data_IF_211167251835
#
_entry.id   IF_211167251835
#
_cell.length_a   1.000
_cell.length_b   1.000
_cell.length_c   1.000
_cell.angle_alpha   90.00
_cell.angle_beta   90.00
_cell.angle_gamma   90.00
#
_symmetry.space_group_name_H-M   'P 1'
#
loop_
_entity.id
_entity.type
_entity.pdbx_description
1 polymer ?
#
# COMPACT_ATOMS: atom_id res chain seq x y z
N UNK A 1 -15.65 7.93 10.56
CA UNK A 1 -15.99 5.95 11.11
C UNK A 1 -14.32 5.50 10.50
N UNK A 2 -13.46 5.83 9.84
CA UNK A 2 -12.00 5.43 10.46
C UNK A 2 -11.44 5.55 11.49
N UNK A 3 -11.48 6.41 11.72
CA UNK A 3 -10.26 7.25 13.12
C UNK A 3 -11.00 5.46 14.11
N UNK A 4 -12.72 6.18 14.60
CA UNK A 4 -13.27 5.10 15.38
C UNK A 4 -12.68 3.39 15.64
N UNK A 5 -12.71 3.18 14.27
CA UNK A 5 -12.70 1.52 14.03
C UNK A 5 -10.77 1.80 14.62
N UNK A 6 -9.80 2.28 14.10
CA UNK A 6 -8.64 2.26 14.47
C UNK A 6 -8.10 2.76 15.87
N UNK A 7 -9.17 3.56 16.70
CA UNK A 7 -8.78 3.74 17.94
C UNK A 7 -9.29 2.34 18.49
N UNK A 8 -10.84 1.67 17.88
CA UNK A 8 -10.86 0.11 18.99
C UNK A 8 -9.65 -1.07 18.64
N UNK A 9 -9.03 -1.21 17.44
CA UNK A 9 -7.92 -1.56 16.89
C UNK A 9 -6.85 -1.61 18.03
N UNK A 10 -6.41 -0.12 18.09
CA UNK A 10 -5.29 0.55 18.91
C UNK A 10 -5.49 0.11 20.43
N UNK A 11 -6.82 0.09 21.14
CA UNK A 11 -7.67 -0.33 22.24
C UNK A 11 -7.19 -1.82 22.74
N UNK A 12 -7.51 -2.43 21.41
CA UNK A 12 -7.39 -3.97 21.63
C UNK A 12 -5.93 -4.79 21.79
N UNK A 13 -4.95 -3.43 20.71
CA UNK A 13 -3.58 -4.35 20.75
C UNK A 13 -2.99 -3.56 22.20
N UNK A 14 -3.09 -2.85 22.78
CA UNK A 14 -2.73 -1.96 23.69
C UNK A 14 -3.17 -2.98 25.15
N UNK A 15 -4.42 -3.65 25.23
CA UNK A 15 -5.01 -4.35 25.70
C UNK A 15 -4.27 -5.46 26.16
N UNK A 16 -4.03 -6.27 25.16
CA UNK A 16 -3.20 -7.56 24.88
C UNK A 16 -1.34 -7.31 25.86
N UNK A 17 -0.99 -6.30 24.64
CA UNK A 17 -0.01 -5.57 25.60
C UNK A 17 0.35 -5.60 26.83
N UNK A 18 -0.23 -5.13 27.50
CA UNK A 18 -0.70 -5.13 29.03
C UNK A 18 -1.29 -6.23 29.52
N UNK A 19 -1.72 -7.18 28.84
CA UNK A 19 -1.80 -8.57 30.05
C UNK A 19 -0.51 -9.11 30.17
N UNK A 20 0.87 -8.68 28.59
CA UNK A 20 1.91 -9.74 28.86
C UNK A 20 3.00 -8.32 28.59
N UNK A 21 3.07 -7.61 29.77
CA UNK A 21 4.01 -6.28 29.79
C UNK A 21 5.12 -6.77 30.83
N UNK A 22 6.23 -7.84 30.77
CA UNK A 22 7.50 -8.36 31.89
C UNK A 22 8.35 -6.99 31.61
N UNK A 23 8.65 -6.37 30.47
CA UNK A 23 9.01 -5.18 30.38
C UNK A 23 8.90 -3.62 30.91
N UNK A 24 7.84 -3.84 31.83
CA UNK A 24 7.22 -2.78 32.21
C UNK A 24 7.06 -1.59 31.22
N UNK A 25 6.94 -1.56 29.89
CA UNK A 25 6.68 -0.90 28.75
C UNK A 25 6.22 0.31 28.73
N UNK A 26 5.90 1.72 29.05
CA UNK A 26 4.74 2.40 29.04
C UNK A 26 4.17 2.34 27.83
N UNK A 27 2.82 1.82 27.84
CA UNK A 27 1.93 1.71 26.80
C UNK A 27 1.31 3.39 26.12
N UNK A 28 0.95 3.91 27.28
CA UNK A 28 0.95 5.39 26.84
C UNK A 28 1.41 6.30 26.55
N UNK A 29 2.69 6.02 26.40
CA UNK A 29 3.88 6.59 25.88
C UNK A 29 3.86 6.77 24.02
N UNK A 30 4.66 8.00 23.50
CA UNK A 30 4.46 8.41 22.36
C UNK A 30 4.92 7.53 21.40
N UNK A 31 5.89 6.56 22.07
CA UNK A 31 6.76 5.64 20.85
C UNK A 31 5.47 4.27 20.44
N UNK A 32 4.47 3.79 21.29
CA UNK A 32 3.61 2.99 20.54
C UNK A 32 2.00 3.69 19.51
N UNK A 33 2.27 4.88 19.67
CA UNK A 33 1.52 5.77 18.36
C UNK A 33 2.22 5.93 17.36
N UNK A 34 3.75 5.86 17.79
CA UNK A 34 4.31 5.90 16.12
C UNK A 34 4.98 4.85 15.36
N UNK A 35 4.53 3.54 16.43
CA UNK A 35 4.05 2.38 15.52
C UNK A 35 2.74 2.28 14.47
N UNK A 36 1.61 2.50 15.70
CA UNK A 36 0.31 2.29 15.14
C UNK A 36 0.20 3.26 13.97
N UNK A 37 1.25 5.08 14.05
CA UNK A 37 0.83 5.61 12.86
C UNK A 37 1.27 5.25 11.44
N UNK A 38 2.42 4.29 12.12
CA UNK A 38 3.09 3.15 10.67
C UNK A 38 2.33 2.14 10.14
N UNK A 39 1.55 1.53 10.44
CA UNK A 39 -0.11 0.36 10.56
C UNK A 39 -0.99 1.27 9.83
N UNK A 40 -0.99 2.63 10.15
CA UNK A 40 -2.02 3.62 9.47
C UNK A 40 -1.39 4.34 7.71
N UNK A 41 -0.47 3.69 7.30
CA UNK A 41 -0.06 4.50 6.21
C UNK A 41 -1.20 4.34 4.88
N UNK A 42 -1.07 4.96 4.38
CA UNK A 42 -2.33 4.77 3.69
C UNK A 42 -2.19 3.97 2.55
N UNK A 43 -1.07 3.05 2.37
CA UNK A 43 -0.78 2.53 1.07
C UNK A 43 -0.58 1.18 1.12
N UNK A 44 -1.17 1.16 2.59
CA UNK A 44 -1.22 -0.50 3.64
C UNK A 44 -2.55 -1.33 3.48
N UNK A 45 -2.91 -2.55 2.75
CA UNK A 45 -4.34 -2.55 3.09
C UNK A 45 -4.17 -3.98 3.70
N UNK A 46 -3.15 -5.28 3.50
CA UNK A 46 -3.21 -5.85 4.33
C UNK A 46 -2.36 -6.05 5.53
N UNK A 47 -1.12 -4.91 5.52
CA UNK A 47 -0.16 -5.12 6.50
C UNK A 47 -1.17 -3.60 7.17
N UNK A 48 -1.92 -4.28 8.14
CA UNK A 48 -2.45 -3.10 8.58
C UNK A 48 -2.62 -3.14 10.11
N UNK A 49 -3.74 -2.01 10.82
CA UNK A 49 -3.58 -2.42 12.53
C UNK A 49 -5.31 -3.72 12.48
N UNK A 50 -5.98 -3.89 11.56
CA UNK A 50 -6.55 -5.18 12.04
C UNK A 50 -5.60 -6.74 11.73
N UNK A 51 -4.09 -6.89 10.77
CA UNK A 51 -3.34 -7.75 10.36
C UNK A 51 -3.05 -7.99 11.52
N UNK A 52 -2.09 -6.75 12.41
CA UNK A 52 -1.51 -6.71 13.33
C UNK A 52 -2.49 -7.63 14.96
N UNK A 53 -3.72 -7.02 14.41
CA UNK A 53 -4.60 -7.23 16.28
C UNK A 53 -5.13 -8.46 15.84
N UNK A 54 -5.11 -9.17 14.60
CA UNK A 54 -5.33 -10.72 14.79
C UNK A 54 -3.89 -11.61 15.31
N UNK A 55 -2.67 -11.15 14.68
CA UNK A 55 -1.60 -11.67 15.08
C UNK A 55 -1.41 -11.36 16.65
N UNK A 56 -1.76 -10.02 17.32
CA UNK A 56 -1.58 -10.02 18.79
C UNK A 56 -2.94 -11.06 19.21
N UNK A 57 -3.89 -11.45 18.65
CA UNK A 57 -5.11 -12.52 19.07
C UNK A 57 -4.51 -13.64 19.11
N UNK A 58 -3.76 -14.24 18.25
CA UNK A 58 -3.66 -15.37 17.73
C UNK A 58 -1.92 -16.24 19.38
N UNK A 59 -1.34 -14.70 18.72
CA UNK A 59 -0.51 -15.14 20.21
C UNK A 59 -1.20 -15.16 21.80
N UNK A 60 -1.90 -14.67 22.03
CA UNK A 60 -2.82 -14.27 23.13
C UNK A 60 -3.64 -15.42 23.12
N UNK A 61 -4.57 -16.27 22.62
CA UNK A 61 -5.00 -17.79 22.12
C UNK A 61 -4.22 -18.88 22.42
N UNK A 62 -2.87 -18.67 22.13
CA UNK A 62 -1.86 -20.11 21.82
C UNK A 62 -1.53 -20.89 23.30
N UNK A 63 -1.27 -21.33 23.74
CA UNK A 63 0.02 -21.90 24.26
C UNK A 63 1.45 -21.21 24.80
N UNK A 64 1.47 -20.42 23.84
CA UNK A 64 2.78 -19.38 24.17
C UNK A 64 2.69 -18.65 25.22
N UNK A 65 1.50 -18.18 25.17
CA UNK A 65 1.09 -17.09 26.49
C UNK A 65 1.71 -17.81 27.63
N UNK A 66 1.46 -19.02 28.01
CA UNK A 66 1.89 -19.63 29.49
C UNK A 66 3.28 -18.98 29.72
N UNK A 67 3.97 -18.44 28.85
CA UNK A 67 5.37 -18.12 28.71
C UNK A 67 5.88 -16.58 28.47
N UNK A 68 5.14 -15.83 29.53
CA UNK A 68 5.22 -14.43 29.56
C UNK A 68 6.29 -13.92 28.95
N UNK A 69 7.52 -14.44 28.93
CA UNK A 69 9.05 -13.95 28.05
C UNK A 69 8.53 -14.04 26.90
N UNK A 70 7.96 -15.39 26.56
CA UNK A 70 7.98 -15.68 25.03
C UNK A 70 6.85 -14.87 24.18
N UNK A 71 5.78 -14.59 25.05
CA UNK A 71 4.60 -13.68 24.79
C UNK A 71 4.79 -12.34 24.16
N UNK A 72 5.74 -11.79 25.27
CA UNK A 72 5.94 -10.62 25.05
C UNK A 72 7.35 -10.28 23.83
N UNK A 73 7.95 -11.42 23.83
CA UNK A 73 9.11 -11.30 22.64
C UNK A 73 8.33 -11.58 20.99
N UNK A 74 7.22 -12.24 21.05
CA UNK A 74 6.66 -12.47 20.23
C UNK A 74 5.59 -11.31 19.54
N UNK A 75 5.18 -10.77 20.76
CA UNK A 75 4.44 -8.79 20.64
C UNK A 75 4.95 -8.20 20.04
N UNK A 76 6.32 -8.02 20.61
CA UNK A 76 7.45 -6.95 20.11
C UNK A 76 8.22 -7.21 18.33
N UNK A 77 7.59 -8.48 18.36
CA UNK A 77 8.30 -8.85 16.93
C UNK A 77 7.19 -8.40 15.94
N UNK A 78 5.63 -8.69 16.48
CA UNK A 78 4.95 -8.72 15.45
C UNK A 78 4.27 -6.91 15.61
N UNK A 79 4.71 -6.15 16.69
CA UNK A 79 4.28 -4.63 16.87
C UNK A 79 5.72 -3.90 15.16
N UNK A 80 6.93 -5.31 15.57
CA UNK A 80 8.19 -4.91 14.63
C UNK A 80 8.63 -5.14 13.35
N UNK A 81 7.99 -6.23 12.77
CA UNK A 81 8.16 -6.78 11.87
C UNK A 81 7.79 -6.09 10.38
N UNK A 82 6.25 -5.61 10.32
CA UNK A 82 6.06 -4.80 9.11
C UNK A 82 6.05 -3.34 9.84
N UNK A 83 6.34 -2.75 10.75
CA UNK A 83 6.68 -1.21 11.24
C UNK A 83 7.18 -0.19 9.74
N UNK A 84 7.95 -0.89 9.24
CA UNK A 84 8.50 -0.47 7.67
C UNK A 84 8.00 -1.15 7.14
N UNK A 85 6.71 -0.98 6.12
CA UNK A 85 6.27 -1.62 5.00
C UNK A 85 6.61 -1.12 3.83
N UNK A 86 7.16 -1.07 2.42
CA UNK A 86 7.32 -1.07 1.56
C UNK A 86 7.10 -2.16 0.20
N UNK A 87 6.17 -2.42 -0.20
CA UNK A 87 5.86 -3.52 -1.52
C UNK A 87 6.72 -3.29 -2.39
N UNK A 88 7.52 -2.04 -3.05
CA UNK A 88 8.68 -1.79 -4.19
C UNK A 88 9.68 -2.36 -3.32
N UNK A 89 10.04 -2.62 -1.93
CA UNK A 89 11.57 -2.22 -1.31
C UNK A 89 11.58 -3.95 -1.50
N UNK A 90 13.47 -3.81 -1.00
CA UNK A 90 13.61 -4.51 -0.16
C UNK A 90 14.95 -5.13 1.19
N UNK A 91 13.99 -3.68 1.42
CA UNK A 91 14.58 -3.68 2.83
C UNK A 91 13.93 -3.05 4.24
N UNK A 92 12.45 -3.73 3.68
CA UNK A 92 11.53 -3.34 4.79
C UNK A 92 11.59 -4.15 6.07
N UNK A 93 12.23 -5.28 6.22
CA UNK A 93 12.75 -6.02 7.46
C UNK A 93 13.96 -5.17 8.57
N UNK A 94 15.04 -4.97 7.40
CA UNK A 94 16.03 -3.96 7.71
C UNK A 94 15.86 -2.94 8.48
N UNK A 95 14.54 -1.76 8.23
CA UNK A 95 14.27 -0.86 8.30
C UNK A 95 13.24 -0.81 9.40
N UNK A 96 12.30 -1.89 9.34
CA UNK A 96 11.45 -2.64 10.67
C UNK A 96 12.25 -2.39 12.00
N UNK A 97 13.59 -3.43 11.58
CA UNK A 97 14.92 -4.14 12.79
C UNK A 97 15.28 -2.19 13.07
N UNK A 98 15.58 -1.36 12.40
CA UNK A 98 16.04 -0.60 12.69
C UNK A 98 15.66 0.44 13.22
N UNK A 99 13.69 0.78 13.16
CA UNK A 99 13.06 1.02 13.84
C UNK A 99 12.67 0.75 15.47
N UNK A 100 12.73 -0.79 15.68
CA UNK A 100 12.49 -1.20 16.48
C UNK A 100 13.88 -0.94 17.69
N UNK A 101 14.97 -1.12 17.24
CA UNK A 101 16.29 -1.15 18.04
C UNK A 101 16.52 0.99 18.14
N UNK A 102 15.83 1.76 17.58
CA UNK A 102 15.50 3.50 17.73
C UNK A 102 14.72 3.81 18.83
N UNK A 103 13.52 3.03 18.70
CA UNK A 103 12.65 3.24 19.68
C UNK A 103 13.53 3.06 20.97
N UNK A 104 13.45 1.78 21.27
CA UNK A 104 13.97 1.13 22.20
C UNK A 104 14.96 1.73 22.74
N UNK A 105 16.34 2.50 22.02
CA UNK A 105 17.15 3.14 22.73
C UNK A 105 16.63 4.33 23.15
N UNK A 106 15.22 5.33 22.39
CA UNK A 106 14.88 6.35 23.02
C UNK A 106 13.87 6.13 23.66
N UNK A 107 13.43 5.06 24.36
CA UNK A 107 12.69 4.60 25.48
C UNK A 107 13.27 4.08 26.88
N UNK A 108 14.80 4.29 26.92
CA UNK A 108 15.63 3.70 27.59
C UNK A 108 16.11 2.60 28.12
N UNK A 109 15.89 1.82 26.84
CA UNK A 109 16.29 0.50 26.39
C UNK A 109 15.94 -0.78 28.11
N UNK A 110 14.29 -1.06 28.26
CA UNK A 110 13.61 -1.34 29.29
C UNK A 110 13.77 -2.94 28.74
N UNK A 111 13.69 -3.65 27.60
CA UNK A 111 13.85 -5.09 27.35
C UNK A 111 15.31 -5.45 27.05
N UNK A 112 15.29 -6.68 27.94
CA UNK A 112 17.46 -7.21 28.28
C UNK A 112 17.69 -7.44 26.66
N UNK A 113 18.82 -7.44 26.62
CA UNK A 113 19.97 -7.68 25.72
C UNK A 113 19.88 -9.06 24.86
N UNK A 114 19.57 -9.96 25.49
CA UNK A 114 19.32 -10.96 24.93
C UNK A 114 17.82 -11.33 24.26
N UNK A 115 17.09 -10.76 25.12
CA UNK A 115 15.58 -10.32 24.43
C UNK A 115 15.32 -9.46 22.84
N UNK A 116 16.42 -8.56 23.25
CA UNK A 116 16.67 -7.24 21.88
C UNK A 116 16.96 -8.47 20.72
N UNK A 117 17.97 -9.40 20.94
CA UNK A 117 19.09 -10.12 19.95
C UNK A 117 17.68 -10.99 19.04
N UNK A 118 17.10 -11.76 20.00
CA UNK A 118 16.39 -12.40 19.75
C UNK A 118 15.07 -11.95 18.35
N UNK A 119 14.47 -11.05 19.47
CA UNK A 119 13.25 -10.22 18.85
C UNK A 119 14.13 -9.74 17.03
N UNK A 120 15.12 -9.05 17.09
CA UNK A 120 15.90 -8.45 16.27
C UNK A 120 16.09 -9.33 14.90
N UNK A 121 16.59 -10.62 14.80
CA UNK A 121 17.03 -11.78 14.52
C UNK A 121 15.27 -12.12 13.98
N UNK A 122 14.32 -12.19 14.70
CA UNK A 122 12.93 -12.55 14.47
C UNK A 122 12.34 -11.94 12.89
N UNK A 123 12.57 -10.63 13.54
CA UNK A 123 12.47 -9.19 12.48
C UNK A 123 13.09 -9.65 11.32
N UNK A 124 14.11 -9.86 11.30
CA UNK A 124 14.87 -9.72 10.40
C UNK A 124 14.90 -11.58 9.58
N UNK A 125 14.21 -12.50 9.75
CA UNK A 125 14.04 -13.77 9.34
C UNK A 125 12.77 -13.96 8.55
N UNK A 126 12.29 -12.61 8.59
CA UNK A 126 10.90 -12.86 7.64
C UNK A 126 10.99 -13.02 6.44
N UNK A 127 11.88 -12.61 5.74
CA UNK A 127 12.63 -12.93 4.98
C UNK A 127 13.32 -14.02 4.25
N UNK A 128 14.20 -14.52 5.45
CA UNK A 128 14.93 -15.85 5.37
C UNK A 128 14.28 -16.78 5.75
N UNK A 129 13.95 -17.51 4.74
CA UNK A 129 12.86 -18.69 5.34
C UNK A 129 13.51 -20.11 5.35
N UNK A 130 14.68 -19.74 6.24
CA UNK A 130 15.47 -21.05 7.04
C UNK A 130 15.71 -20.67 8.19
N UNK A 131 15.24 -21.98 9.47
CA UNK A 131 15.59 -21.79 10.75
C UNK A 131 16.53 -21.11 11.54
N UNK A 132 16.55 -19.62 11.55
CA UNK A 132 17.17 -18.89 11.66
C UNK A 132 17.42 -18.82 13.32
N UNK A 133 15.82 -19.10 14.05
CA UNK A 133 15.36 -19.14 15.86
C UNK A 133 14.26 -19.73 15.64
N UNK A 134 13.87 -19.95 17.28
CA UNK A 134 12.49 -20.47 17.60
C UNK A 134 11.80 -19.42 17.22
N UNK A 135 12.20 -17.90 17.96
CA UNK A 135 10.98 -17.55 18.12
C UNK A 135 10.87 -17.19 16.50
N UNK A 136 11.71 -16.92 15.73
CA UNK A 136 11.26 -16.31 14.13
C UNK A 136 9.95 -17.65 13.47
N UNK A 137 10.67 -18.81 14.07
CA UNK A 137 9.84 -19.68 13.56
C UNK A 137 8.11 -19.86 14.01
N UNK A 138 8.21 -19.94 15.05
CA UNK A 138 7.24 -19.37 16.30
C UNK A 138 6.39 -18.35 15.00
N UNK A 139 6.77 -17.31 15.63
CA UNK A 139 6.33 -15.61 14.84
C UNK A 139 5.75 -15.75 13.17
N UNK A 140 6.02 -16.64 12.60
CA UNK A 140 5.73 -16.89 10.73
C UNK A 140 4.45 -17.44 11.19
N UNK A 141 4.26 -18.35 11.99
CA UNK A 141 2.96 -19.53 11.70
C UNK A 141 1.78 -18.13 12.15
N UNK A 142 2.38 -17.01 13.26
CA UNK A 142 1.08 -16.44 13.21
C UNK A 142 0.65 -15.08 12.22
N UNK A 143 2.07 -14.86 11.70
CA UNK A 143 1.68 -13.87 10.66
C UNK A 143 0.93 -14.49 9.55
N UNK A 144 1.65 -16.03 9.43
CA UNK A 144 0.73 -16.69 8.03
C UNK A 144 -0.25 -17.40 8.23
N UNK A 145 -0.77 -16.91 9.33
CA UNK A 145 -1.94 -17.54 9.52
C UNK A 145 -3.63 -17.51 9.12
N UNK A 146 -3.65 -16.83 8.20
CA UNK A 146 -4.58 -16.68 7.18
C UNK A 146 -4.63 -16.97 5.98
N UNK A 147 -3.01 -17.94 5.51
CA UNK A 147 -2.88 -18.48 4.13
C UNK A 147 -3.19 -20.03 4.57
N UNK A 148 -2.84 -19.75 5.85
CA UNK A 148 -2.60 -21.55 6.88
C UNK A 148 -3.68 -22.24 6.79
N UNK A 149 -4.80 -21.25 7.66
CA UNK A 149 -5.95 -21.64 8.18
C UNK A 149 -7.35 -21.00 7.42
N UNK A 150 -7.17 -19.83 6.96
CA UNK A 150 -7.63 -19.34 6.30
C UNK A 150 -8.86 -19.79 5.22
N UNK A 151 -10.32 -19.61 5.60
CA UNK A 151 -11.59 -20.19 4.73
C UNK A 151 -11.34 -19.38 3.05
N UNK A 152 -11.86 -20.19 2.32
CA UNK A 152 -11.81 -19.85 0.42
C UNK A 152 -12.52 -18.22 0.53
N UNK A 153 -12.88 -17.59 1.73
CA UNK A 153 -13.47 -16.30 1.84
C UNK A 153 -12.79 -15.35 2.10
N UNK A 154 -11.65 -15.58 3.13
CA UNK A 154 -10.68 -14.98 4.17
C UNK A 154 -9.30 -14.55 3.02
N UNK A 155 -9.22 -16.04 2.40
CA UNK A 155 -8.27 -15.69 0.94
C UNK A 155 -8.57 -15.23 -0.11
N UNK A 156 -9.23 -15.11 -0.27
CA UNK A 156 -9.90 -13.60 -1.59
C UNK A 156 -10.15 -12.36 -0.63
N UNK A 157 -10.35 -12.32 -0.08
CA UNK A 157 -9.91 -11.01 1.63
C UNK A 157 -8.79 -10.83 1.13
N UNK A 158 -8.07 -11.65 1.78
CA UNK A 158 -6.43 -11.46 1.75
C UNK A 158 -5.59 -11.27 0.54
N UNK A 159 -5.89 -12.00 -0.61
CA UNK A 159 -5.73 -11.35 -2.29
C UNK A 159 -5.98 -10.66 -2.65
N UNK A 160 -7.30 -9.49 -2.39
CA UNK A 160 -7.62 -8.62 -2.31
C UNK A 160 -6.84 -7.79 -1.91
N UNK A 161 -6.77 -7.29 -0.23
CA UNK A 161 -5.86 -6.68 0.35
C UNK A 161 -4.24 -6.32 -0.48
N UNK A 162 -3.73 -7.78 -0.71
CA UNK A 162 -2.39 -7.89 -1.21
C UNK A 162 -2.49 -7.07 -2.66
N UNK A 163 -3.67 -7.10 -3.61
CA UNK A 163 -3.83 -6.71 -5.06
C UNK A 163 -3.73 -5.43 -4.28
N UNK A 164 -4.29 -4.62 -3.65
CA UNK A 164 -4.47 -3.72 -3.42
C UNK A 164 -2.90 -2.75 -2.74
N UNK A 165 -2.04 -3.02 -2.45
CA UNK A 165 -0.89 -2.93 -2.06
C UNK A 165 0.60 -3.02 -2.96
N UNK A 166 0.24 -4.16 -4.07
CA UNK A 166 0.73 -3.87 -5.53
C UNK A 166 0.23 -3.23 -6.50
N UNK A 167 -0.24 -2.51 -5.81
CA UNK A 167 -0.85 -1.13 -7.36
C UNK A 167 0.00 -0.69 -8.51
N UNK A 168 1.13 -0.31 -7.83
CA UNK A 168 2.39 -0.18 -8.77
C UNK A 168 3.15 -1.36 -9.93
N UNK A 169 2.65 -2.71 -10.05
CA UNK A 169 2.97 -3.71 -10.99
C UNK A 169 1.40 -3.22 -11.87
N UNK A 170 2.34 -4.21 -12.96
CA UNK A 170 0.89 -4.07 -14.22
C UNK A 170 0.59 -5.34 -13.68
N UNK A 171 -0.40 -5.94 -14.45
CA UNK A 171 -1.35 -7.15 -14.33
C UNK A 171 -0.70 -8.33 -14.57
N UNK A 172 0.21 -8.22 -15.56
CA UNK A 172 0.85 -9.49 -15.79
C UNK A 172 1.74 -10.10 -15.06
N UNK A 173 2.70 -8.78 -13.92
CA UNK A 173 3.76 -8.89 -13.27
C UNK A 173 2.92 -9.23 -12.19
N UNK A 174 2.40 -8.48 -11.47
CA UNK A 174 1.25 -9.18 -10.49
C UNK A 174 1.10 -10.67 -10.53
N UNK A 175 0.00 -10.79 -11.48
CA UNK A 175 -0.77 -11.90 -10.92
C UNK A 175 0.86 -13.24 -11.41
N UNK A 176 2.16 -13.09 -12.24
CA UNK A 176 3.42 -13.84 -12.51
C UNK A 176 4.07 -14.17 -11.06
N UNK A 177 4.52 -13.04 -10.17
CA UNK A 177 4.43 -12.69 -8.82
C UNK A 177 3.62 -13.44 -7.66
N UNK A 178 2.56 -13.73 -7.79
CA UNK A 178 1.81 -13.97 -7.15
C UNK A 178 1.42 -15.62 -7.18
N UNK A 179 1.39 -15.96 -8.43
CA UNK A 179 1.24 -17.23 -8.84
C UNK A 179 2.56 -18.18 -8.35
N UNK A 180 3.94 -17.39 -8.54
CA UNK A 180 4.80 -17.73 -7.98
C UNK A 180 5.37 -18.27 -6.70
N UNK A 181 4.69 -17.17 -5.60
CA UNK A 181 4.62 -16.83 -4.19
C UNK A 181 3.75 -18.26 -3.92
N UNK A 182 2.83 -18.46 -4.22
CA UNK A 182 1.87 -19.60 -4.11
C UNK A 182 1.91 -20.52 -4.33
N UNK A 183 2.99 -20.95 -5.57
CA UNK A 183 3.94 -22.12 -5.42
C UNK A 183 5.16 -22.50 -4.77
N UNK A 184 5.45 -21.52 -4.31
CA UNK A 184 6.61 -21.57 -3.38
C UNK A 184 5.75 -22.04 -1.63
N UNK A 185 5.07 -21.83 -1.92
CA UNK A 185 4.43 -21.50 -0.16
C UNK A 185 3.79 -23.11 0.08
N UNK A 186 2.94 -22.94 -1.29
CA UNK A 186 2.78 -25.36 -1.75
C UNK A 186 3.02 -25.74 -1.09
N UNK A 187 4.59 -25.76 -1.45
CA UNK A 187 5.67 -26.38 -1.66
C UNK A 187 6.29 -27.11 -0.03
N UNK A 188 6.58 -25.85 0.77
CA UNK A 188 7.22 -25.73 1.85
C UNK A 188 5.55 -26.00 2.89
N UNK A 189 4.49 -25.80 2.83
CA UNK A 189 3.44 -26.22 3.66
C UNK A 189 2.48 -27.15 2.49
N UNK A 190 2.68 -28.22 2.48
CA UNK A 190 1.62 -29.21 1.62
C UNK A 190 0.61 -29.69 2.12
N UNK A 191 -0.01 -28.98 3.27
CA UNK A 191 -1.42 -29.09 4.20
C UNK A 191 -2.29 -27.53 3.50
N UNK A 192 -1.66 -26.82 2.70
CA UNK A 192 -1.89 -25.48 2.21
C UNK A 192 -2.26 -25.99 0.40
N UNK A 193 -1.58 -26.87 -0.03
CA UNK A 193 -1.61 -27.21 -1.53
C UNK A 193 -2.42 -26.75 -2.54
N UNK A 194 -4.03 -27.27 -1.64
CA UNK A 194 -5.45 -27.32 -2.55
C UNK A 194 -5.71 -25.54 -2.18
N UNK A 195 -5.24 -25.19 -1.42
CA UNK A 195 -5.88 -23.84 -1.10
C UNK A 195 -5.02 -22.77 -2.26
N UNK A 196 -3.66 -23.02 -1.91
CA UNK A 196 -2.67 -22.09 -3.13
C UNK A 196 -3.35 -22.46 -4.55
N UNK A 197 -3.76 -23.70 -4.98
CA UNK A 197 -4.50 -24.07 -6.12
C UNK A 197 -5.75 -23.29 -6.66
N UNK A 198 -6.30 -23.14 -5.62
CA UNK A 198 -7.61 -22.58 -5.69
C UNK A 198 -7.32 -20.63 -5.93
N UNK A 199 -6.10 -19.92 -5.03
CA UNK A 199 -5.61 -19.04 -5.26
C UNK A 199 -5.36 -19.07 -6.03
N UNK A 200 -4.23 -19.82 -6.97
CA UNK A 200 -3.72 -19.59 -8.57
C UNK A 200 -4.85 -19.98 -9.41
N UNK A 201 -5.86 -20.12 -9.76
CA UNK A 201 -6.60 -20.44 -10.49
C UNK A 201 -7.90 -19.47 -10.62
N UNK A 202 -8.20 -18.69 -9.11
CA UNK A 202 -8.74 -17.48 -9.13
C UNK A 202 -8.02 -16.26 -10.16
N UNK A 203 -6.29 -16.11 -9.51
CA UNK A 203 -5.50 -14.80 -10.24
C UNK A 203 -5.87 -15.49 -11.82
N UNK A 204 -5.96 -15.97 -12.41
CA UNK A 204 -5.71 -16.57 -14.00
C UNK A 204 -7.32 -16.10 -14.24
N UNK A 205 -8.49 -16.58 -13.36
CA UNK A 205 -9.38 -16.00 -13.99
C UNK A 205 -10.32 -14.87 -13.73
N UNK A 206 -9.69 -14.12 -12.69
CA UNK A 206 -9.99 -13.10 -12.44
C UNK A 206 -9.92 -11.68 -13.37
N UNK A 207 -10.89 -11.08 -13.69
CA UNK A 207 -10.90 -9.52 -14.18
C UNK A 207 -11.14 -8.66 -13.51
N UNK A 208 -10.12 -8.15 -12.96
CA UNK A 208 -10.02 -6.25 -12.20
C UNK A 208 -10.89 -5.23 -12.93
N UNK A 209 -11.71 -4.60 -12.13
CA UNK A 209 -12.12 -3.57 -12.66
C UNK A 209 -10.75 -2.26 -13.03
N UNK A 210 -10.35 -2.02 -13.88
CA UNK A 210 -9.02 -1.18 -14.12
C UNK A 210 -9.48 -0.07 -14.82
N UNK A 211 -9.25 1.35 -13.67
CA UNK A 211 -9.30 2.95 -14.48
C UNK A 211 -8.17 2.94 -14.98
N UNK A 212 -7.94 3.56 -16.05
CA UNK A 212 -7.08 4.63 -16.77
C UNK A 212 -7.45 5.63 -16.34
N UNK A 213 -6.60 6.61 -15.45
CA UNK A 213 -6.93 7.89 -15.43
C UNK A 213 -5.26 8.62 -15.98
N UNK A 214 -5.88 8.87 -17.35
CA UNK A 214 -4.71 9.89 -18.52
C UNK A 214 -4.67 11.27 -18.23
N UNK A 215 -3.69 12.02 -18.45
CA UNK A 215 -3.59 13.15 -18.23
C UNK A 215 -2.14 13.77 -18.74
N UNK A 216 -1.59 14.76 -19.05
CA UNK A 216 -0.11 15.52 -18.55
C UNK A 216 0.54 15.20 -17.39
N UNK A 217 -0.12 15.36 -16.37
CA UNK A 217 -0.04 15.70 -15.42
C UNK A 217 1.58 16.46 -14.70
N UNK A 218 1.35 17.75 -15.69
CA UNK A 218 2.46 18.65 -15.74
C UNK A 218 2.53 20.10 -15.00
N UNK A 219 2.43 20.40 -14.19
CA UNK A 219 2.32 18.76 -12.57
C UNK A 219 1.45 18.44 -12.20
N UNK A 220 2.05 17.54 -11.13
CA UNK A 220 0.63 16.50 -10.85
C UNK A 220 0.20 17.89 -9.51
N UNK A 221 -1.01 17.51 -9.07
CA UNK A 221 -1.76 18.57 -8.20
C UNK A 221 -2.66 18.26 -7.35
N UNK A 222 -2.91 18.82 -6.28
CA UNK A 222 -4.49 18.23 -5.34
C UNK A 222 -5.60 18.13 -6.31
N UNK A 223 -5.91 18.74 -7.28
CA UNK A 223 -7.11 18.51 -8.13
C UNK A 223 -6.99 17.10 -8.51
N UNK A 224 -5.51 16.72 -9.52
CA UNK A 224 -5.45 15.32 -9.91
C UNK A 224 -5.52 14.46 -8.46
N UNK A 225 -5.18 14.52 -7.87
CA UNK A 225 -5.19 13.93 -6.38
C UNK A 225 -6.76 13.18 -6.06
N UNK A 226 -7.23 14.14 -6.29
CA UNK A 226 -9.12 14.05 -5.55
C UNK A 226 -9.73 13.34 -6.49
N UNK A 227 -9.60 13.64 -8.34
CA UNK A 227 -9.79 12.83 -8.98
C UNK A 227 -9.37 11.20 -8.94
N UNK A 228 -8.27 11.13 -8.70
CA UNK A 228 -7.36 9.60 -8.31
C UNK A 228 -8.08 9.16 -6.89
N UNK A 229 -8.22 9.25 -6.50
CA UNK A 229 -8.64 8.87 -5.04
C UNK A 229 -10.54 8.90 -5.36
N UNK A 230 -10.91 9.51 -5.76
CA UNK A 230 -11.92 9.38 -6.48
C UNK A 230 -12.60 8.13 -7.05
N UNK A 231 -11.76 7.78 -8.10
CA UNK A 231 -11.75 6.75 -8.88
C UNK A 231 -11.48 5.54 -8.18
N UNK A 232 -10.45 5.52 -7.02
CA UNK A 232 -9.89 4.55 -6.43
C UNK A 232 -10.85 3.60 -5.55
N UNK A 233 -11.84 4.79 -5.38
CA UNK A 233 -13.08 4.10 -4.33
C UNK A 233 -14.35 3.10 -5.25
N UNK A 234 -14.12 3.56 -6.82
CA UNK A 234 -14.65 3.22 -7.84
C UNK A 234 -14.50 1.68 -8.63
N UNK A 235 -12.97 1.76 -8.60
CA UNK A 235 -12.32 0.87 -9.57
C UNK A 235 -11.38 0.31 -8.40
N UNK A 236 -11.25 -1.63 -8.96
CA UNK A 236 -10.71 -2.41 -8.19
C UNK A 236 -8.47 -1.94 -8.38
N UNK A 237 -8.16 -0.89 -9.39
CA UNK A 237 -6.94 -0.22 -9.60
C UNK A 237 -7.17 0.89 -10.35
N UNK A 238 -6.36 1.57 -10.13
CA UNK A 238 -6.62 2.77 -11.40
C UNK A 238 -4.40 3.01 -11.58
N UNK A 239 -5.11 2.60 -13.05
CA UNK A 239 -3.05 3.64 -14.02
C UNK A 239 -3.03 4.72 -14.16
N UNK A 240 -2.04 5.51 -13.89
CA UNK A 240 -1.97 6.80 -13.90
C UNK A 240 -1.60 6.82 -15.43
N UNK A 241 -2.24 7.39 -17.08
CA UNK A 241 -1.19 7.51 -18.14
C UNK A 241 -0.67 8.67 -18.41
N UNK A 242 0.40 8.63 -18.57
CA UNK A 242 1.10 10.09 -18.79
C UNK A 242 1.31 10.14 -20.59
N UNK A 243 0.19 11.03 -21.09
CA UNK A 243 0.19 11.26 -22.33
C UNK A 243 1.93 11.78 -23.11
N UNK A 244 2.86 11.39 -24.00
CA UNK A 244 3.85 12.17 -24.26
C UNK A 244 3.01 12.97 -25.77
N UNK A 245 3.21 13.50 -25.49
CA UNK A 245 2.89 14.26 -27.46
C UNK A 245 4.49 14.76 -28.16
N UNK A 246 4.71 13.84 -28.82
CA UNK A 246 5.85 14.15 -29.75
C UNK A 246 5.86 15.59 -30.27
N UNK A 247 4.98 16.34 -30.69
CA UNK A 247 5.27 17.98 -31.54
C UNK A 247 4.74 18.67 -30.24
N UNK A 248 4.49 18.83 -29.05
CA UNK A 248 4.39 19.03 -27.88
C UNK A 248 5.90 19.00 -26.94
N UNK A 249 6.76 20.17 -26.86
CA UNK A 249 7.81 19.79 -26.03
C UNK A 249 7.25 20.25 -24.51
N UNK A 250 7.10 19.32 -23.99
CA UNK A 250 6.27 19.03 -22.45
C UNK A 250 6.87 18.28 -22.13
N UNK A 251 7.66 18.72 -20.95
CA UNK A 251 8.45 17.06 -20.25
C UNK A 251 7.70 16.96 -19.03
N UNK A 252 8.37 15.65 -19.62
CA UNK A 252 7.82 14.92 -18.34
C UNK A 252 7.72 15.55 -16.90
N UNK A 253 6.77 15.43 -15.92
CA UNK A 253 7.23 15.66 -14.46
C UNK A 253 7.63 14.70 -13.73
N UNK A 254 9.07 14.91 -13.48
CA UNK A 254 9.91 14.52 -13.10
C UNK A 254 9.83 13.78 -11.54
N UNK A 255 8.47 14.39 -11.12
CA UNK A 255 8.45 14.53 -9.34
C UNK A 255 6.72 13.35 -9.33
N UNK A 256 6.12 12.85 -10.27
CA UNK A 256 5.01 12.19 -10.52
C UNK A 256 5.60 10.83 -9.63
N UNK A 257 6.85 10.07 -10.03
CA UNK A 257 6.70 8.60 -9.31
C UNK A 257 6.85 8.80 -7.90
N UNK A 258 7.49 10.11 -7.79
CA UNK A 258 7.75 10.49 -6.27
C UNK A 258 6.35 10.84 -5.52
N UNK A 259 5.59 11.28 -6.27
CA UNK A 259 4.84 11.91 -5.37
C UNK A 259 3.14 10.50 -5.53
N UNK A 260 3.86 9.78 -6.27
CA UNK A 260 2.56 8.39 -6.29
C UNK A 260 3.53 6.74 -6.28
N UNK A 261 4.10 6.81 -5.23
CA UNK A 261 5.28 5.90 -5.12
C UNK A 261 4.41 4.29 -5.40
N UNK A 262 3.51 4.08 -4.80
CA UNK A 262 2.04 3.09 -5.18
C UNK A 262 1.50 2.96 -6.23
N UNK A 263 1.42 3.77 -7.14
CA UNK A 263 0.61 3.54 -8.31
C UNK A 263 1.53 3.20 -9.67
N UNK A 264 0.92 2.48 -10.47
CA UNK A 264 1.11 2.25 -11.69
C UNK A 264 1.00 3.22 -12.55
N UNK A 265 2.00 3.82 -12.97
CA UNK A 265 2.47 5.17 -13.55
C UNK A 265 2.95 4.58 -15.46
N UNK A 266 1.94 5.49 -16.09
CA UNK A 266 2.63 4.48 -17.56
C UNK A 266 2.60 6.03 -18.43
N UNK A 267 3.71 5.96 -19.14
CA UNK A 267 3.95 6.61 -20.15
C UNK A 267 3.48 6.32 -21.83
N UNK A 268 3.37 7.19 -22.37
CA UNK A 268 2.42 6.51 -23.53
C UNK A 268 2.41 7.58 -24.44
N UNK A 269 3.13 6.92 -25.90
CA UNK A 269 2.99 8.53 -26.80
C UNK A 269 2.12 7.62 -28.04
N UNK A 270 1.68 6.69 -28.03
CA UNK A 270 0.61 6.08 -29.08
C UNK A 270 -0.99 6.56 -28.71
N UNK A 271 -1.86 6.32 -29.05
CA UNK A 271 -3.22 6.27 -29.04
C UNK A 271 -3.80 5.96 -27.81
N UNK A 272 -4.56 6.18 -27.05
CA UNK A 272 -5.42 5.79 -26.47
C UNK A 272 -5.87 4.70 -26.31
N UNK A 273 -6.68 4.12 -27.47
CA UNK A 273 -6.92 3.13 -27.67
C UNK A 273 -6.31 1.81 -27.86
N UNK A 274 -4.86 2.12 -28.34
CA UNK A 274 -4.03 1.20 -28.18
C UNK A 274 -3.51 0.54 -26.47
N UNK A 275 -3.45 2.22 -26.08
CA UNK A 275 -3.19 1.46 -24.45
C UNK A 275 -4.15 0.61 -23.78
N UNK A 276 -5.69 1.20 -23.87
CA UNK A 276 -6.93 0.43 -23.82
C UNK A 276 -6.65 -1.02 -23.89
N UNK A 277 -6.49 -1.00 -24.91
CA UNK A 277 -6.13 -2.74 -26.25
C UNK A 277 -5.10 -3.61 -25.16
N UNK A 278 -3.97 -3.10 -24.73
CA UNK A 278 -2.73 -3.47 -23.92
C UNK A 278 -3.25 -4.29 -22.33
N UNK A 279 -3.98 -2.91 -22.08
CA UNK A 279 -4.00 -3.71 -21.02
C UNK A 279 -5.53 -4.16 -20.60
N UNK A 280 -6.59 -3.99 -21.72
CA UNK A 280 -7.28 -5.42 -21.32
C UNK A 280 -7.07 -6.80 -21.63
N UNK A 281 -5.97 -7.58 -21.12
CA UNK A 281 -5.68 -8.36 -21.59
C UNK A 281 -6.46 -9.32 -20.79
N UNK A 282 -6.12 -8.99 -19.24
CA UNK A 282 -6.32 -9.13 -18.04
C UNK A 282 -7.24 -8.67 -17.29
N UNK A 283 -7.82 -7.97 -17.65
CA UNK A 283 -8.76 -6.75 -16.88
C UNK A 283 -9.89 -5.94 -17.81
N UNK A 284 -10.73 -5.66 -17.24
CA UNK A 284 -12.15 -5.00 -17.60
C UNK A 284 -11.40 -3.39 -17.85
N UNK A 285 -11.39 -2.66 -18.68
CA UNK A 285 -10.62 -1.33 -18.72
C UNK A 285 -11.76 -0.17 -18.88
N UNK A 286 -11.54 0.65 -18.34
CA UNK A 286 -12.20 1.84 -17.98
C UNK A 286 -11.90 3.20 -18.40
N UNK A 287 -11.92 4.00 -19.14
CA UNK A 287 -11.02 5.44 -19.34
C UNK A 287 -11.80 6.75 -17.73
N UNK A 288 -11.01 7.32 -17.25
CA UNK A 288 -11.13 7.96 -15.99
C UNK A 288 -10.97 9.76 -16.30
N UNK A 289 -11.65 10.09 -16.30
CA UNK A 289 -11.54 11.62 -16.60
C UNK A 289 -12.07 12.49 -15.78
N UNK A 290 -11.28 13.10 -15.26
CA UNK A 290 -11.79 14.60 -14.45
C UNK A 290 -12.74 15.75 -15.27
N UNK A 291 -13.72 16.38 -14.80
CA UNK A 291 -14.25 17.40 -15.57
C UNK A 291 -14.28 18.34 -14.64
N UNK A 292 -13.92 19.38 -15.10
CA UNK A 292 -14.15 20.59 -14.08
C UNK A 292 -15.48 21.92 -14.50
N UNK A 293 -15.89 21.49 -15.54
CA UNK A 293 -17.27 22.29 -16.36
C UNK A 293 -17.45 21.43 -17.33
N UNK A 294 -18.91 22.55 -18.04
CA UNK A 294 -19.10 22.03 -19.13
C UNK A 294 -18.47 21.81 -20.53
N UNK A 295 -17.64 22.94 -20.58
CA UNK A 295 -16.68 22.58 -22.01
C UNK A 295 -15.95 21.42 -22.01
N UNK A 296 -15.07 21.19 -20.39
CA UNK A 296 -14.43 20.03 -20.18
C UNK A 296 -15.22 18.58 -20.94
N UNK A 297 -16.49 18.30 -20.44
CA UNK A 297 -17.51 17.49 -20.92
C UNK A 297 -17.53 17.16 -22.19
N UNK A 298 -18.20 18.17 -22.95
CA UNK A 298 -18.05 18.56 -24.36
C UNK A 298 -16.92 17.71 -25.31
N UNK A 299 -15.90 18.46 -24.83
CA UNK A 299 -14.66 17.88 -25.43
C UNK A 299 -14.10 16.46 -25.05
N UNK A 300 -14.12 16.19 -23.97
CA UNK A 300 -14.25 14.47 -23.47
C UNK A 300 -15.19 13.51 -24.52
N UNK A 301 -16.56 13.98 -24.58
CA UNK A 301 -16.97 13.39 -25.24
C UNK A 301 -17.34 13.10 -26.48
N UNK A 302 -16.63 14.21 -27.41
CA UNK A 302 -16.19 14.19 -28.54
C UNK A 302 -15.01 13.23 -28.91
N UNK A 303 -14.03 13.16 -28.39
CA UNK A 303 -12.87 12.53 -27.99
C UNK A 303 -13.14 10.72 -27.78
N UNK A 304 -13.95 10.31 -26.75
CA UNK A 304 -14.87 9.18 -27.01
C UNK A 304 -15.41 8.73 -28.02
N UNK A 305 -16.21 9.70 -28.94
CA UNK A 305 -16.72 9.08 -29.78
C UNK A 305 -15.86 8.12 -30.98
N UNK A 306 -14.69 9.69 -31.34
CA UNK A 306 -13.60 8.93 -32.14
C UNK A 306 -13.10 7.73 -31.10
N UNK A 307 -12.64 7.03 -30.12
CA UNK A 307 -12.51 6.03 -29.72
C UNK A 307 -13.59 4.96 -29.98
N UNK A 308 -14.93 5.40 -29.91
CA UNK A 308 -15.83 4.23 -30.24
C UNK A 308 -15.78 3.80 -31.56
N UNK A 309 -15.23 4.70 -32.45
CA UNK A 309 -15.69 4.09 -33.93
C UNK A 309 -14.33 3.29 -34.19
N UNK A 310 -13.25 3.47 -33.66
CA UNK A 310 -11.99 2.73 -33.21
C UNK A 310 -11.74 1.46 -32.91
N UNK A 311 -12.87 1.76 -31.35
CA UNK A 311 -12.85 0.45 -30.79
C UNK A 311 -14.15 0.56 -29.74
N UNK A 312 -15.46 -0.22 -30.15
CA UNK A 312 -16.73 0.08 -30.12
C UNK A 312 -16.79 -0.10 -28.22
N UNK A 313 -16.45 -1.27 -27.68
CA UNK A 313 -16.31 -1.45 -26.16
C UNK A 313 -15.51 -0.53 -25.52
N UNK A 314 -14.94 0.85 -25.63
CA UNK A 314 -14.81 2.05 -25.11
C UNK A 314 -15.41 2.30 -24.09
N UNK A 315 -15.26 2.42 -22.84
CA UNK A 315 -16.27 3.19 -21.92
C UNK A 315 -15.34 3.93 -21.39
N UNK A 316 -16.16 4.77 -20.94
CA UNK A 316 -15.19 6.43 -19.76
C UNK A 316 -16.29 6.67 -19.20
N UNK A 317 -15.84 7.06 -17.70
CA UNK A 317 -16.02 7.68 -16.49
C UNK A 317 -15.69 9.04 -16.34
N UNK A 318 -16.30 10.01 -15.95
CA UNK A 318 -16.76 11.69 -15.85
C UNK A 318 -16.56 11.47 -14.42
N UNK A 319 -15.30 12.26 -13.47
CA UNK A 319 -15.61 12.69 -12.63
C UNK A 319 -15.67 13.92 -12.41
N UNK A 320 -16.92 14.76 -11.34
CA UNK A 320 -16.62 15.90 -11.19
C UNK A 320 -15.95 16.44 -10.27
N UNK A 321 -14.79 17.25 -10.75
CA UNK A 321 -13.95 18.36 -9.65
C UNK A 321 -14.56 18.62 -7.99
N UNK A 322 -13.59 18.80 -7.17
CA UNK A 322 -14.01 19.62 -6.60
C UNK A 322 -14.42 21.01 -6.89
N UNK A 323 -15.69 21.63 -6.60
CA UNK A 323 -15.64 22.94 -6.86
C UNK A 323 -14.38 23.72 -6.23
N UNK A 324 -14.05 23.26 -4.69
CA UNK A 324 -13.07 24.25 -4.19
C UNK A 324 -11.80 24.19 -5.23
N UNK A 325 -11.59 23.34 -5.74
CA UNK A 325 -10.13 23.06 -6.85
C UNK A 325 -10.25 23.69 -8.24
N UNK A 326 -11.65 24.42 -8.39
CA UNK A 326 -11.94 23.95 -9.91
C UNK A 326 -11.01 25.13 -10.53
N UNK A 327 -10.45 26.11 -9.92
CA UNK A 327 -9.57 26.89 -10.45
C UNK A 327 -7.60 26.73 -10.68
N UNK A 328 -7.57 25.44 -10.48
CA UNK A 328 -6.88 24.72 -9.92
C UNK A 328 -6.36 24.02 -11.68
N UNK A 329 -5.28 24.63 -12.27
CA UNK A 329 -4.72 23.14 -13.07
C UNK A 329 -2.99 23.44 -13.12
N UNK A 330 -2.87 22.27 -14.41
CA UNK A 330 -1.23 22.48 -14.58
C UNK A 330 -0.80 23.35 -15.22
N UNK A 331 -1.47 24.29 -15.95
CA UNK A 331 -1.26 25.58 -17.03
C UNK A 331 -1.69 26.73 -15.82
N UNK A 332 -2.05 26.60 -14.72
CA UNK A 332 -2.18 27.94 -13.83
C UNK A 332 -1.02 28.00 -12.63
N UNK A 333 -0.27 26.46 -12.68
CA UNK A 333 0.81 26.28 -11.48
C UNK A 333 1.55 26.36 -12.19
N UNK A 334 1.93 26.05 -13.76
CA UNK A 334 3.51 26.67 -14.57
C UNK A 334 3.33 28.07 -14.41
N UNK A 335 2.34 28.66 -15.05
CA UNK A 335 1.90 29.69 -14.75
C UNK A 335 2.38 31.25 -13.57
N UNK A 336 2.28 30.27 -12.33
CA UNK A 336 2.93 30.94 -10.98
C UNK A 336 4.29 30.47 -10.87
N UNK A 337 4.65 29.45 -10.69
CA UNK A 337 6.29 28.99 -11.23
C UNK A 337 7.05 29.83 -12.12
N UNK A 338 6.83 30.53 -13.06
CA UNK A 338 7.29 31.90 -13.26
C UNK A 338 7.53 33.05 -12.47
N UNK A 339 6.81 33.24 -11.53
CA UNK A 339 6.53 34.27 -10.63
C UNK A 339 7.53 34.26 -9.12
N UNK A 340 8.65 33.22 -9.12
CA UNK A 340 9.32 32.88 -7.85
C UNK A 340 8.71 33.42 -6.90
N UNK A 341 7.75 32.01 -7.04
CA UNK A 341 6.30 31.69 -5.41
C UNK A 341 6.96 30.66 -4.56
N UNK A 342 8.06 30.29 -4.55
CA UNK A 342 8.95 29.81 -3.72
C UNK A 342 8.06 29.26 -2.46
N UNK A 343 7.30 28.22 -2.06
CA UNK A 343 6.57 27.43 -0.86
C UNK A 343 5.16 28.46 -1.10
N UNK A 344 5.23 29.52 -1.43
CA UNK A 344 3.42 29.96 -1.37
C UNK A 344 2.76 28.97 -2.20
N UNK A 345 2.71 27.78 -3.31
CA UNK A 345 2.45 27.22 -4.12
C UNK A 345 2.20 25.58 -3.40
N UNK A 346 3.17 25.26 -2.48
CA UNK A 346 2.90 24.36 -2.04
C UNK A 346 1.88 23.87 -1.41
N UNK A 347 0.78 24.42 -1.35
CA UNK A 347 -0.69 24.17 -0.83
C UNK A 347 -1.33 23.32 -1.86
N UNK A 348 -0.88 23.49 -3.49
CA UNK A 348 -1.21 23.08 -4.55
C UNK A 348 -0.27 21.57 -4.62
N UNK A 349 0.45 20.93 -3.97
CA UNK A 349 1.01 19.83 -4.53
C UNK A 349 0.99 18.69 -3.15
N UNK A 350 0.93 17.47 -3.86
CA UNK A 350 0.19 16.56 -2.51
C UNK A 350 1.55 16.23 -1.49
N UNK A 351 1.22 16.17 -0.67
CA UNK A 351 1.81 15.76 0.64
C UNK A 351 1.79 14.12 1.10
N UNK A 352 0.63 13.37 0.80
CA UNK A 352 -0.10 12.25 0.68
C UNK A 352 1.25 10.82 1.14
N UNK A 353 2.05 11.21 0.51
CA UNK A 353 3.19 10.04 0.45
C UNK A 353 4.79 10.66 0.90
N UNK A 354 4.60 11.57 1.26
CA UNK A 354 6.19 12.14 1.70
C UNK A 354 6.88 11.31 2.76
N UNK A 355 6.26 10.38 3.56
CA UNK A 355 7.07 9.58 4.28
C UNK A 355 7.65 8.63 4.33
N UNK A 356 7.24 8.14 2.60
CA UNK A 356 8.01 7.48 2.03
C UNK A 356 9.06 7.48 1.65
N UNK A 357 9.80 8.83 1.10
CA UNK A 357 11.26 9.36 1.09
C UNK A 357 12.14 9.75 2.20
N UNK A 358 11.43 9.54 3.59
CA UNK A 358 12.26 9.88 5.08
C UNK A 358 12.78 8.40 5.34
N UNK A 359 13.88 8.76 6.06
CA UNK A 359 14.77 7.56 6.95
C UNK A 359 13.61 7.23 8.14
N UNK A 360 13.84 5.98 9.06
CA UNK A 360 13.51 5.60 9.63
C UNK A 360 13.87 6.70 11.00
N UNK A 361 14.75 7.30 11.20
CA UNK A 361 14.75 7.94 12.76
C UNK A 361 13.77 9.43 11.98
N UNK A 362 13.41 9.69 11.35
CA UNK A 362 12.47 10.74 10.97
C UNK A 362 11.35 10.00 11.41
N UNK A 363 10.37 8.82 10.73
CA UNK A 363 9.29 8.65 10.57
C UNK A 363 9.12 8.41 12.03
N UNK A 364 9.76 7.52 12.75
CA UNK A 364 9.82 7.07 14.26
C UNK A 364 10.09 8.50 15.44
N UNK A 365 10.32 9.17 15.42
CA UNK A 365 10.85 10.24 15.80
C UNK A 365 9.96 10.38 17.35
N UNK A 366 10.54 10.22 18.72
CA UNK A 366 9.19 10.65 19.36
C UNK A 366 9.31 11.75 20.35
#
# INVERSE_FOLDING_TARGET
MHNVKDNSRENGIRSILAECNPFQLDLDGVWLERVFAAYRQPHRYFHTLDHLLTICQGIRNNEVWNNQLLAAELLLTALFHDAVWVPQGTDSEERSCEAFLYILNAIGNPVPADSVERIRLAILATTLQDDVNELATRFHDFDCQVIIHGSHVDLLDYEFQIFREYQYLNMTEYRRGRSAFFTRFAKRFPECRDTMRFLIDYLEHRRPRVGIYAGTFNPFHIGHLSILEKAERMFDKIIVAVGINPHKNIDRDVMLDKTLPFHEVVDFDTLMVDLIERESVYCDVTLVRGLRNGYDLDYEMNQLCFMQEMRPDTHAVYIPCDKRLEHVSSSALKGLASFNVSGRDSIYYPTKYNYYWQDVKTVFKL
#
